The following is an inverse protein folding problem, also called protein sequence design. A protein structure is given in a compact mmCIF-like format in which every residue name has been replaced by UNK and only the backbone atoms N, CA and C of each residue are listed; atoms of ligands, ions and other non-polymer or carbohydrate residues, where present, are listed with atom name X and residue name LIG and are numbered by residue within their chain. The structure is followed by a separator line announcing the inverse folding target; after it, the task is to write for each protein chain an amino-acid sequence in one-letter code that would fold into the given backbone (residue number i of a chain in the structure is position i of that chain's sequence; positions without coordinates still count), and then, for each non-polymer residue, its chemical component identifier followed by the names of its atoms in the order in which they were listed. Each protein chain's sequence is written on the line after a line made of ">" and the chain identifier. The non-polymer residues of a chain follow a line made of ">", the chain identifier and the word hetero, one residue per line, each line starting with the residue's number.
data_IF_417516238584
#
_entry.id   IF_417516238584
#
_cell.length_a   1.000
_cell.length_b   1.000
_cell.length_c   1.000
_cell.angle_alpha   90.00
_cell.angle_beta   90.00
_cell.angle_gamma   90.00
#
_symmetry.space_group_name_H-M   'P 1'
#
loop_
_entity.id
_entity.type
_entity.pdbx_description
1 polymer ?
#
# COMPACT_ATOMS: atom_id res chain seq x y z
N UNK A 1 -8.75 10.47 13.40
CA UNK A 1 -9.00 9.00 12.54
C UNK A 1 -7.78 8.31 11.53
N UNK A 2 -7.93 7.17 11.68
CA UNK A 2 -6.25 6.50 10.78
C UNK A 2 -7.17 5.94 9.40
N UNK A 3 -5.88 6.34 8.59
CA UNK A 3 -6.70 5.95 7.16
C UNK A 3 -4.91 5.04 6.62
N UNK A 4 -5.82 3.62 6.15
CA UNK A 4 -4.81 2.20 6.29
C UNK A 4 -4.62 2.53 3.93
N UNK A 5 -3.51 3.05 3.49
CA UNK A 5 -3.11 3.38 2.47
C UNK A 5 -2.42 1.93 1.90
N UNK A 6 -3.47 1.18 0.72
CA UNK A 6 -2.29 0.22 0.31
C UNK A 6 -1.91 0.10 -1.10
N UNK A 7 -1.01 -0.01 -1.41
CA UNK A 7 0.24 0.24 -2.08
C UNK A 7 0.01 -1.56 -2.84
N UNK A 8 -1.05 -1.54 -4.21
CA UNK A 8 -1.07 -3.41 -4.86
C UNK A 8 -0.25 -3.33 -6.11
N UNK A 9 0.44 -2.18 -6.33
CA UNK A 9 1.47 -2.35 -7.52
C UNK A 9 2.32 -3.09 -6.77
N UNK A 10 3.22 -4.21 -7.97
CA UNK A 10 4.82 -5.20 -7.87
C UNK A 10 5.55 -3.53 -7.46
N UNK A 11 5.23 -2.75 -7.80
CA UNK A 11 6.66 -2.04 -7.58
C UNK A 11 6.55 -0.91 -6.16
N UNK A 12 7.28 -0.99 -5.24
CA UNK A 12 7.23 -0.10 -3.99
C UNK A 12 7.47 1.09 -4.14
N UNK A 13 8.09 2.12 -5.24
CA UNK A 13 8.74 3.37 -5.42
C UNK A 13 7.47 3.43 -6.62
N UNK A 14 6.56 3.20 -7.64
CA UNK A 14 6.06 3.29 -8.52
C UNK A 14 4.76 4.66 -8.81
N UNK A 15 4.39 4.54 -9.54
CA UNK A 15 3.20 6.02 -9.68
C UNK A 15 2.32 5.60 -8.67
N UNK A 16 1.86 4.48 -8.43
CA UNK A 16 0.92 4.02 -7.13
C UNK A 16 0.85 4.40 -6.18
N UNK A 17 2.55 4.45 -5.90
CA UNK A 17 3.46 5.01 -4.33
C UNK A 17 3.36 6.20 -4.37
N UNK A 18 3.56 6.97 -5.48
CA UNK A 18 3.45 8.33 -5.75
C UNK A 18 2.09 9.28 -5.81
N UNK A 19 1.03 8.05 -6.13
CA UNK A 19 -0.19 9.20 -6.36
C UNK A 19 -1.07 8.65 -4.85
N UNK A 20 -0.43 7.62 -3.84
CA UNK A 20 -0.63 7.39 -2.30
C UNK A 20 -0.16 8.37 -1.74
N UNK A 21 0.78 8.47 -1.70
CA UNK A 21 1.97 9.85 -1.44
C UNK A 21 0.80 11.25 -1.53
N UNK A 22 0.44 11.80 -2.86
CA UNK A 22 -0.43 12.38 -2.60
C UNK A 22 -1.51 12.88 -1.98
N UNK A 23 -2.41 11.71 -1.73
CA UNK A 23 -3.42 11.49 -1.56
C UNK A 23 -3.38 11.73 0.50
N UNK A 24 -2.10 10.90 0.83
CA UNK A 24 -1.34 10.97 2.40
C UNK A 24 -0.96 12.58 2.78
N UNK A 25 -0.65 12.97 2.23
CA UNK A 25 -0.23 14.44 1.97
C UNK A 25 -1.97 15.14 2.60
N UNK A 26 -2.70 15.00 1.33
CA UNK A 26 -3.98 16.14 1.38
C UNK A 26 -4.48 15.71 2.48
N UNK A 27 -4.25 14.11 2.75
CA UNK A 27 -5.31 13.31 4.62
C UNK A 27 -4.69 13.95 6.06
N UNK A 28 -3.60 14.29 5.82
CA UNK A 28 -2.57 14.43 6.75
C UNK A 28 -2.82 16.14 7.42
N UNK A 29 -2.98 16.94 6.10
CA UNK A 29 -3.24 18.15 6.34
C UNK A 29 -4.90 18.72 6.57
N UNK A 30 -5.41 17.64 6.87
CA UNK A 30 -6.63 17.28 7.38
C UNK A 30 -6.90 16.95 8.61
N UNK A 31 -5.68 16.48 8.79
CA UNK A 31 -5.28 16.08 10.26
C UNK A 31 -5.62 14.46 10.37
N UNK A 32 -5.76 13.84 9.27
CA UNK A 32 -5.76 12.38 9.76
C UNK A 32 -4.75 11.50 8.98
N UNK A 33 -4.38 11.31 10.21
CA UNK A 33 -3.27 10.20 9.96
C UNK A 33 -3.38 9.12 9.27
N UNK A 34 -2.48 8.90 8.35
CA UNK A 34 -2.23 7.66 7.14
C UNK A 34 -1.31 7.13 7.43
N UNK A 35 -1.32 5.56 7.08
CA UNK A 35 0.01 4.66 7.15
C UNK A 35 -0.06 3.95 5.78
N UNK A 36 1.12 3.34 4.89
CA UNK A 36 1.16 3.02 3.68
C UNK A 36 1.58 1.60 4.20
N UNK A 37 1.05 0.63 3.30
CA UNK A 37 1.19 -1.28 3.25
C UNK A 37 1.35 -1.11 2.00
N UNK A 38 2.43 -2.49 1.39
CA UNK A 38 2.72 -2.43 0.21
C UNK A 38 2.44 -4.12 0.63
N UNK A 39 1.70 -4.48 -0.67
CA UNK A 39 1.57 -6.11 -0.86
C UNK A 39 2.52 -6.27 -1.80
N UNK A 40 4.19 -6.83 -1.39
CA UNK A 40 4.62 -7.19 -2.72
C UNK A 40 4.33 -8.85 -3.12
N UNK A 41 3.19 -9.05 -2.67
CA UNK A 41 2.96 -9.94 -3.35
C UNK A 41 1.17 -9.42 -4.54
N UNK A 42 1.11 -9.86 -5.22
CA UNK A 42 -0.65 -9.72 -5.84
C UNK A 42 -1.29 -10.58 -5.24
N UNK A 43 -1.13 -11.09 -4.24
CA UNK A 43 -2.01 -11.75 -3.30
C UNK A 43 -3.64 -10.91 -2.39
N UNK A 44 -3.42 -9.80 -2.05
CA UNK A 44 -4.65 -8.88 -2.19
C UNK A 44 -5.63 -9.08 -3.30
N UNK A 45 -5.00 -8.91 -4.61
CA UNK A 45 -6.28 -9.08 -5.74
C UNK A 45 -6.16 -10.43 -5.91
N UNK A 46 -7.25 -10.80 -5.49
CA UNK A 46 -7.70 -12.34 -5.16
C UNK A 46 -7.43 -13.58 -7.04
N UNK A 47 -6.75 -12.90 -7.37
CA UNK A 47 -6.95 -13.75 -8.53
C UNK A 47 -5.31 -14.29 -8.71
N UNK A 48 -4.02 -14.45 -7.97
CA UNK A 48 -3.45 -15.43 -7.85
C UNK A 48 -3.69 -16.14 -6.92
N UNK A 49 -4.33 -16.18 -5.92
CA UNK A 49 -5.01 -17.48 -4.75
C UNK A 49 -6.02 -18.75 -5.30
N UNK A 50 -6.48 -18.72 -6.20
CA UNK A 50 -7.03 -19.58 -6.78
C UNK A 50 -6.52 -20.27 -7.50
N UNK A 51 -5.13 -20.37 -7.91
CA UNK A 51 -3.95 -21.07 -8.68
C UNK A 51 -2.79 -21.46 -7.97
N UNK A 52 -2.82 -21.16 -6.84
CA UNK A 52 -1.55 -21.48 -5.81
C UNK A 52 -0.24 -20.99 -6.48
N UNK A 53 0.06 -19.96 -7.51
CA UNK A 53 1.13 -19.63 -7.62
C UNK A 53 1.95 -18.49 -7.34
N UNK A 54 1.29 -17.69 -6.09
CA UNK A 54 1.61 -16.47 -5.19
C UNK A 54 1.81 -16.88 -4.04
N UNK A 55 2.70 -17.12 -2.97
CA UNK A 55 3.31 -17.33 -1.73
C UNK A 55 3.09 -16.12 -0.97
N UNK A 56 2.52 -15.78 0.18
CA UNK A 56 2.23 -14.56 0.61
C UNK A 56 3.91 -14.39 1.66
N UNK A 57 3.81 -13.03 1.17
CA UNK A 57 5.47 -12.58 1.63
C UNK A 57 5.59 -11.56 2.86
N UNK A 58 6.57 -11.74 3.80
CA UNK A 58 6.33 -10.59 5.12
C UNK A 58 5.77 -9.35 4.61
N UNK A 59 4.54 -8.97 5.51
CA UNK A 59 3.99 -7.91 5.11
C UNK A 59 5.04 -6.80 5.95
N UNK A 60 4.98 -5.59 5.18
CA UNK A 60 5.81 -4.09 5.65
C UNK A 60 4.40 -3.07 5.65
N UNK A 61 4.41 -3.41 7.04
CA UNK A 61 4.04 -1.48 7.12
C UNK A 61 4.72 -0.45 7.53
N UNK A 62 4.61 0.68 6.58
CA UNK A 62 5.30 1.64 6.80
C UNK A 62 4.33 2.75 6.88
N UNK A 63 5.22 3.60 7.80
CA UNK A 63 5.04 5.49 7.65
C UNK A 63 5.53 6.08 6.53
N UNK A 64 4.63 7.00 5.67
CA UNK A 64 5.33 7.36 4.39
C UNK A 64 5.81 8.50 5.24
N UNK A 65 7.64 8.61 5.08
CA UNK A 65 8.42 9.69 5.41
C UNK A 65 8.24 10.62 4.48
N UNK A 66 7.26 11.51 4.23
CA UNK A 66 7.24 12.84 3.81
C UNK A 66 8.18 13.70 4.11
#
# INVERSE_FOLDING_TARGET
>A
MKVLLVNGSPHEKGCTYTALGETAKTLNEEGIATEVFLDRHQAAVGVCRLQGLCKAGPLRIQRLRE
#
